data_IF_332756025684
#
_entry.id   IF_332756025684
#
_cell.length_a   1.000
_cell.length_b   1.000
_cell.length_c   1.000
_cell.angle_alpha   90.00
_cell.angle_beta   90.00
_cell.angle_gamma   90.00
#
_symmetry.space_group_name_H-M   'P 1'
#
loop_
_entity.id
_entity.type
_entity.pdbx_description
1 polymer ?
#
# COMPACT_ATOMS: atom_id res chain seq x y z
N UNK A 1 8.78 -3.02 8.09
CA UNK A 1 7.19 -2.77 7.02
C UNK A 1 6.58 -3.99 7.80
N UNK A 2 4.70 -3.67 7.43
CA UNK A 2 4.29 -4.61 8.36
C UNK A 2 3.41 -4.79 7.37
N UNK A 3 3.36 -6.45 7.41
CA UNK A 3 2.12 -6.92 6.08
C UNK A 3 1.38 -7.72 7.38
N UNK A 4 0.16 -7.42 6.34
CA UNK A 4 -1.44 -7.91 6.98
C UNK A 4 -1.86 -8.64 5.67
N UNK A 5 -2.33 -10.23 6.31
CA UNK A 5 -2.74 -10.84 5.33
C UNK A 5 -4.44 -11.09 5.12
N UNK A 6 -4.84 -10.07 4.65
CA UNK A 6 -6.31 -9.58 4.44
C UNK A 6 -6.54 -8.05 5.29
N UNK A 7 -8.05 -7.89 5.26
CA UNK A 7 -8.41 -6.84 6.02
C UNK A 7 -8.73 -6.86 6.84
N UNK A 8 -9.26 -7.83 7.36
CA UNK A 8 -9.19 -8.13 9.36
C UNK A 8 -7.58 -8.37 10.39
N UNK A 9 -6.85 -8.25 9.38
CA UNK A 9 -5.42 -8.14 9.82
C UNK A 9 -5.14 -6.88 10.22
N UNK A 10 -5.92 -5.87 9.99
CA UNK A 10 -5.19 -4.28 9.45
C UNK A 10 -6.43 -4.09 11.35
N UNK A 11 -5.58 -3.77 12.24
CA UNK A 11 -5.79 -3.42 13.70
C UNK A 11 -6.70 -2.68 13.36
N UNK A 12 -8.15 -2.33 14.45
CA UNK A 12 -8.63 -0.91 14.27
C UNK A 12 -7.81 0.45 15.10
N UNK A 13 -7.94 1.97 14.41
CA UNK A 13 -7.35 2.86 15.07
C UNK A 13 -5.95 2.86 14.29
N UNK A 14 -5.54 2.09 13.77
CA UNK A 14 -4.76 2.34 12.77
C UNK A 14 -5.12 4.19 12.04
N UNK A 15 -3.60 5.40 12.16
CA UNK A 15 -3.76 6.52 11.62
C UNK A 15 -4.57 6.25 9.82
N UNK A 16 -5.05 7.31 9.63
CA UNK A 16 -5.34 7.52 8.33
C UNK A 16 -4.01 7.13 7.21
N UNK A 17 -4.61 6.16 6.34
CA UNK A 17 -3.50 5.66 5.36
C UNK A 17 -3.72 6.41 4.18
N UNK A 18 -2.65 6.80 3.64
CA UNK A 18 -2.79 7.13 1.67
C UNK A 18 -2.18 5.66 0.88
N UNK A 19 -3.14 5.02 0.19
CA UNK A 19 -2.83 3.73 -0.19
C UNK A 19 -2.71 3.31 -1.97
N UNK A 20 -2.11 3.25 -2.16
CA UNK A 20 -2.05 2.49 -3.59
C UNK A 20 -2.42 0.76 -3.81
N UNK A 21 -2.98 0.46 -4.65
CA UNK A 21 -3.73 -0.72 -4.69
C UNK A 21 -3.12 -1.34 -6.32
N UNK A 22 -2.77 -2.46 -6.38
CA UNK A 22 -2.13 -3.04 -7.50
C UNK A 22 -1.62 -4.88 -7.26
N UNK A 23 -1.09 -5.53 -8.26
CA UNK A 23 -0.08 -6.36 -8.11
C UNK A 23 0.96 -6.30 -7.82
N UNK A 24 1.73 -5.46 -8.75
CA UNK A 24 2.86 -4.78 -7.96
C UNK A 24 3.94 -5.88 -8.29
N UNK A 25 3.81 -6.63 -9.44
CA UNK A 25 4.62 -7.86 -9.74
C UNK A 25 5.41 -6.68 -10.41
N UNK A 26 7.16 -7.43 -10.47
CA UNK A 26 8.30 -7.26 -10.52
C UNK A 26 8.73 -6.00 -10.18
N UNK A 27 7.92 -4.84 -9.42
CA UNK A 27 8.26 -3.20 -9.04
C UNK A 27 8.58 -2.56 -10.45
N UNK A 28 8.12 -2.01 -11.33
CA UNK A 28 9.24 -1.81 -11.99
C UNK A 28 9.08 -0.09 -12.15
N UNK A 29 9.19 0.62 -12.76
CA UNK A 29 9.30 2.18 -12.34
C UNK A 29 8.42 2.79 -12.20
N UNK A 30 7.09 2.25 -13.38
CA UNK A 30 5.63 3.10 -12.77
C UNK A 30 5.55 2.43 -11.34
N UNK A 31 5.77 1.39 -10.97
CA UNK A 31 5.21 0.80 -9.19
C UNK A 31 5.58 1.97 -8.32
N UNK A 32 7.06 1.52 -8.86
CA UNK A 32 8.13 2.90 -8.32
C UNK A 32 7.50 4.34 -7.87
N UNK A 33 6.79 4.71 -9.05
CA UNK A 33 6.59 5.91 -8.99
C UNK A 33 5.05 6.18 -8.41
N UNK A 34 4.09 5.14 -8.60
CA UNK A 34 3.34 5.13 -7.69
C UNK A 34 3.54 5.03 -5.80
N UNK A 35 4.47 4.43 -5.46
CA UNK A 35 4.76 4.27 -4.19
C UNK A 35 5.34 5.49 -4.05
N UNK A 36 6.33 6.17 -4.37
CA UNK A 36 6.53 7.48 -4.28
C UNK A 36 5.67 8.41 -4.03
N UNK A 37 4.48 8.56 -4.70
CA UNK A 37 3.74 9.57 -4.61
C UNK A 37 2.61 8.61 -3.14
N UNK A 38 2.43 7.48 -3.17
CA UNK A 38 2.26 7.14 -1.68
C UNK A 38 2.75 7.88 -0.52
N UNK A 39 4.21 7.68 -0.73
CA UNK A 39 4.83 8.10 0.39
C UNK A 39 4.83 10.05 0.59
N UNK A 40 4.76 10.60 -0.69
CA UNK A 40 4.83 12.17 -0.33
C UNK A 40 3.22 12.28 0.45
N UNK A 41 2.30 11.78 -0.33
CA UNK A 41 1.71 12.13 0.14
C UNK A 41 0.91 11.64 1.81
N UNK A 42 1.15 10.87 2.02
CA UNK A 42 1.31 10.36 4.04
C UNK A 42 1.87 11.02 4.72
N UNK A 43 3.28 11.51 3.58
CA UNK A 43 4.04 12.94 4.76
C UNK A 43 3.43 14.03 5.31
N UNK A 44 2.15 14.56 4.16
CA UNK A 44 1.63 15.84 3.91
C UNK A 44 0.63 15.61 4.59
N UNK A 45 0.18 14.52 4.72
CA UNK A 45 -1.33 14.05 5.68
C UNK A 45 -1.38 13.93 6.87
N UNK A 46 -0.10 13.62 7.72
CA UNK A 46 0.53 12.46 8.94
C UNK A 46 -0.43 11.56 8.33
N UNK A 47 -0.11 11.29 7.40
CA UNK A 47 -0.84 9.31 7.25
C UNK A 47 0.20 8.35 6.93
N UNK A 48 -0.24 7.09 7.19
CA UNK A 48 0.66 5.99 6.82
C UNK A 48 0.57 5.36 5.18
N UNK A 49 1.38 5.61 4.99
CA UNK A 49 1.82 4.85 3.37
C UNK A 49 1.86 3.44 3.07
N UNK A 50 0.49 3.02 2.49
CA UNK A 50 0.34 1.28 2.56
C UNK A 50 -0.01 1.09 1.26
N UNK A 51 0.14 -0.26 0.88
CA UNK A 51 0.31 -1.03 -0.20
C UNK A 51 -0.68 -2.33 -0.53
N UNK A 52 -2.14 -2.16 -1.11
CA UNK A 52 -2.44 -3.55 -1.13
C UNK A 52 -2.36 -3.58 -2.22
N UNK A 53 -2.08 -5.22 -2.14
CA UNK A 53 -1.31 -6.28 -3.38
C UNK A 53 -2.21 -7.60 -3.13
N UNK A 54 -1.92 -8.34 -4.42
CA UNK A 54 -2.89 -9.57 -4.21
C UNK A 54 -2.14 -10.56 -4.60
N UNK A 55 -1.96 -11.48 -3.53
CA UNK A 55 -1.38 -13.21 -3.72
C UNK A 55 -1.44 -14.08 -4.43
N UNK A 56 -2.62 -13.48 -5.56
CA UNK A 56 -2.94 -14.81 -6.89
C UNK A 56 -3.17 -14.31 -7.97
N UNK A 57 -3.18 -14.61 -8.95
CA UNK A 57 -3.27 -14.46 -10.25
C UNK A 57 -4.91 -14.93 -10.07
N UNK A 58 -6.01 -14.08 -10.84
CA UNK A 58 -6.78 -14.61 -11.01
C UNK A 58 -6.86 -15.64 -12.16
N UNK A 59 -7.39 -16.74 -11.92
CA UNK A 59 -7.93 -18.11 -12.51
C UNK A 59 -9.00 -17.30 -14.03
#
# INVERSE_FOLDING_TARGET
>A
MVLYHGLGDVPPGVRPCVVSIGVFDGVHRGHQALMKTVIEKAGELNATPMVVTFSRHPL
#
